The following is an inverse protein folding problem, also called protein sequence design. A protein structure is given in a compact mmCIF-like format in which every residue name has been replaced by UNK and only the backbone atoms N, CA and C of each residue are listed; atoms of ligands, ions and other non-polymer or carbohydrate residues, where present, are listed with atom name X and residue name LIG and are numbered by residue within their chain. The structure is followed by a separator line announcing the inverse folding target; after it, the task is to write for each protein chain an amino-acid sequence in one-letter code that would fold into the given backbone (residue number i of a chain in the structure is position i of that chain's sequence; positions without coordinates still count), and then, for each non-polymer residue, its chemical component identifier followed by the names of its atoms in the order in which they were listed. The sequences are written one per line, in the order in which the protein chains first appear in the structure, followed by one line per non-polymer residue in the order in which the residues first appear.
data_IF_824128870289
#
_entry.id   IF_824128870289
#
_cell.length_a   1.000
_cell.length_b   1.000
_cell.length_c   1.000
_cell.angle_alpha   90.00
_cell.angle_beta   90.00
_cell.angle_gamma   90.00
#
_symmetry.space_group_name_H-M   'P 1'
#
loop_
_entity.id
_entity.type
_entity.pdbx_description
1 polymer ?
#
# COMPACT_ATOMS: atom_id res chain seq x y z
N UNK A 1 12.32 -19.33 25.71
CA UNK A 1 11.40 -18.12 25.12
C UNK A 1 12.68 -17.87 23.72
N UNK A 2 11.85 -18.03 22.01
CA UNK A 2 13.09 -17.62 21.53
C UNK A 2 13.50 -16.07 21.20
N UNK A 3 14.31 -16.05 20.72
CA UNK A 3 15.02 -14.45 20.49
C UNK A 3 13.70 -13.84 19.33
N UNK A 4 13.19 -14.46 18.57
CA UNK A 4 12.38 -13.29 17.49
C UNK A 4 11.35 -13.14 18.47
N UNK A 5 10.84 -13.00 19.60
CA UNK A 5 9.91 -12.11 20.31
C UNK A 5 10.37 -10.84 20.96
N UNK A 6 11.77 -11.10 21.32
CA UNK A 6 12.12 -10.19 22.15
C UNK A 6 11.80 -8.49 21.94
N UNK A 7 11.45 -8.10 20.80
CA UNK A 7 11.60 -6.56 20.70
C UNK A 7 10.20 -6.46 20.76
N UNK A 8 8.71 -7.62 20.70
CA UNK A 8 8.03 -7.38 20.77
C UNK A 8 7.06 -7.53 22.54
N UNK A 9 6.00 -6.89 23.13
CA UNK A 9 5.79 -7.35 24.47
C UNK A 9 5.39 -8.81 24.63
N UNK A 10 5.80 -8.35 26.19
CA UNK A 10 6.00 -9.79 26.83
C UNK A 10 4.26 -10.03 27.45
N UNK A 11 3.37 -11.32 26.29
CA UNK A 11 2.22 -10.97 26.04
C UNK A 11 2.31 -13.10 26.15
N UNK A 12 1.40 -13.36 27.13
CA UNK A 12 1.24 -14.89 27.21
C UNK A 12 0.80 -15.56 26.22
N UNK A 13 0.01 -14.60 25.41
CA UNK A 13 -0.55 -15.36 24.57
C UNK A 13 0.84 -15.40 23.11
N UNK A 14 1.78 -14.36 23.20
CA UNK A 14 2.97 -14.60 22.42
C UNK A 14 3.67 -15.61 22.93
N UNK A 15 3.95 -16.07 24.01
CA UNK A 15 4.92 -17.12 24.75
C UNK A 15 4.18 -18.56 24.22
N UNK A 16 2.69 -18.86 23.92
CA UNK A 16 2.32 -19.95 23.51
C UNK A 16 2.56 -19.82 22.16
N UNK A 17 2.37 -18.87 21.42
CA UNK A 17 2.56 -19.22 20.03
C UNK A 17 3.91 -18.99 19.33
N UNK A 18 4.86 -18.66 20.39
CA UNK A 18 6.42 -18.77 19.92
C UNK A 18 6.69 -20.51 20.59
N UNK A 19 6.18 -20.99 21.60
CA UNK A 19 6.67 -22.30 21.76
C UNK A 19 6.12 -23.02 20.89
N UNK A 20 5.09 -23.09 20.56
CA UNK A 20 3.96 -23.99 18.97
C UNK A 20 5.28 -23.79 17.75
N UNK A 21 5.74 -22.14 17.63
CA UNK A 21 6.03 -21.59 16.29
C UNK A 21 7.48 -22.72 16.54
N UNK A 22 8.27 -23.26 17.33
CA UNK A 22 9.32 -23.68 17.75
C UNK A 22 9.54 -25.13 17.73
N UNK A 23 8.39 -25.41 18.52
CA UNK A 23 8.10 -27.37 18.32
C UNK A 23 7.69 -27.70 16.59
N UNK A 24 7.29 -26.77 16.06
CA UNK A 24 7.03 -27.01 14.86
C UNK A 24 7.58 -27.51 13.45
N UNK A 25 8.44 -28.54 13.10
CA UNK A 25 9.08 -28.28 11.74
C UNK A 25 8.25 -28.07 10.31
N UNK A 26 7.09 -27.91 9.97
CA UNK A 26 6.18 -27.49 9.17
C UNK A 26 6.09 -25.49 9.38
N UNK A 27 6.49 -24.90 10.67
CA UNK A 27 6.47 -23.43 10.47
C UNK A 27 7.90 -23.25 9.70
N UNK A 28 7.57 -22.44 8.29
CA UNK A 28 8.40 -22.07 7.87
C UNK A 28 9.39 -20.68 8.36
N UNK A 29 8.28 -19.71 8.14
CA UNK A 29 8.60 -18.31 8.83
C UNK A 29 7.62 -17.82 9.76
N UNK A 30 8.04 -16.84 10.15
CA UNK A 30 7.19 -16.05 11.29
C UNK A 30 7.38 -14.24 10.53
N UNK A 31 6.16 -13.94 10.46
CA UNK A 31 6.17 -12.33 9.53
C UNK A 31 5.08 -11.64 10.94
N UNK A 32 5.66 -10.46 11.47
CA UNK A 32 5.22 -9.32 12.16
C UNK A 32 4.47 -8.48 10.86
N UNK A 33 3.09 -7.86 10.92
CA UNK A 33 2.77 -6.57 10.00
C UNK A 33 2.55 -5.63 10.67
N UNK A 34 1.63 -4.65 10.29
CA UNK A 34 0.96 -3.73 11.12
C UNK A 34 2.27 -2.90 12.02
N UNK A 35 1.51 -2.35 12.62
CA UNK A 35 2.40 -0.89 13.71
C UNK A 35 3.59 -1.41 14.01
N UNK A 36 3.72 -2.43 14.87
CA UNK A 36 4.51 -3.03 15.03
C UNK A 36 5.75 -3.47 14.02
N UNK A 37 5.88 -3.54 13.14
CA UNK A 37 6.67 -4.16 12.07
C UNK A 37 7.15 -2.35 11.33
N UNK A 38 6.18 -1.75 11.38
CA UNK A 38 7.16 -0.11 11.38
C UNK A 38 7.35 0.84 12.39
N UNK A 39 7.57 -0.10 13.24
CA UNK A 39 8.13 0.82 14.81
C UNK A 39 6.63 1.86 15.21
N UNK A 40 5.84 2.14 14.90
CA UNK A 40 4.62 3.10 14.66
C UNK A 40 3.60 2.61 15.95
N UNK A 41 3.88 1.56 16.37
CA UNK A 41 2.81 0.71 17.57
C UNK A 41 2.41 2.13 19.10
N UNK A 42 1.73 1.58 19.29
CA UNK A 42 1.29 2.29 20.43
C UNK A 42 0.62 1.45 21.49
N UNK A 43 0.54 2.31 22.31
CA UNK A 43 -0.16 0.84 23.67
C UNK A 43 -1.39 0.27 23.21
N UNK A 44 -1.97 0.63 22.65
CA UNK A 44 -3.30 -0.14 22.37
C UNK A 44 -3.06 -0.61 20.70
N UNK A 45 -2.39 -0.82 20.03
CA UNK A 45 -1.96 -1.58 19.06
C UNK A 45 -1.90 -2.81 18.82
N UNK A 46 -2.71 -3.85 18.53
CA UNK A 46 -2.51 -4.85 18.40
C UNK A 46 -1.02 -5.44 17.79
N UNK A 47 -0.42 -6.67 17.81
CA UNK A 47 0.21 -7.49 17.14
C UNK A 47 -0.27 -8.27 16.25
N UNK A 48 -0.07 -7.79 14.71
CA UNK A 48 0.14 -8.34 13.29
C UNK A 48 0.87 -9.69 13.31
N UNK A 49 0.57 -11.39 13.11
CA UNK A 49 1.53 -11.99 13.17
C UNK A 49 1.01 -12.90 11.88
N UNK A 50 1.96 -13.29 10.80
CA UNK A 50 1.73 -14.64 10.03
C UNK A 50 2.73 -15.65 10.52
N UNK A 51 1.95 -16.52 11.24
CA UNK A 51 2.69 -18.22 10.81
C UNK A 51 2.56 -18.88 9.49
N UNK A 52 3.67 -19.14 8.62
CA UNK A 52 4.06 -19.54 6.99
C UNK A 52 4.35 -20.78 7.68
N UNK A 53 3.83 -21.31 7.35
CA UNK A 53 4.03 -23.09 6.89
C UNK A 53 4.43 -23.27 5.85
N UNK A 54 5.23 -24.42 5.53
CA UNK A 54 5.78 -25.17 4.42
C UNK A 54 4.64 -26.24 3.65
N UNK A 55 3.79 -26.88 4.53
CA UNK A 55 2.39 -26.86 3.66
C UNK A 55 1.20 -26.74 4.84
N UNK A 56 0.01 -26.99 4.12
CA UNK A 56 -1.18 -26.42 4.98
C UNK A 56 -1.51 -27.45 5.84
N UNK A 57 -1.87 -27.04 7.04
CA UNK A 57 -2.21 -27.87 8.65
C UNK A 57 -3.15 -27.43 9.13
N UNK A 58 -4.23 -28.18 9.53
CA UNK A 58 -5.52 -27.77 9.58
C UNK A 58 -5.72 -27.57 11.35
N UNK A 59 -4.39 -28.28 11.98
CA UNK A 59 -4.28 -28.07 13.59
C UNK A 59 -3.87 -26.32 13.73
N UNK A 60 -2.97 -25.57 12.58
CA UNK A 60 -2.71 -24.21 12.93
C UNK A 60 -4.17 -23.54 12.26
N UNK A 61 -4.40 -22.41 13.15
CA UNK A 61 -6.11 -21.57 12.57
C UNK A 61 -5.44 -20.30 12.74
N UNK A 62 -6.04 -19.64 11.50
CA UNK A 62 -6.08 -18.16 12.35
C UNK A 62 -7.24 -17.87 13.45
N UNK A 63 -6.65 -16.83 14.31
CA UNK A 63 -7.72 -16.21 14.85
C UNK A 63 -6.93 -15.11 15.43
N UNK A 64 -7.81 -14.60 16.61
CA UNK A 64 -7.18 -13.73 17.72
C UNK A 64 -7.27 -13.88 19.14
N UNK A 65 -5.79 -13.23 20.11
CA UNK A 65 -6.11 -14.34 21.23
C UNK A 65 -5.67 -12.79 21.98
N UNK A 66 -6.34 -12.28 22.61
CA UNK A 66 -6.00 -11.05 23.31
C UNK A 66 -5.73 -9.57 22.50
N UNK A 67 -4.40 -9.63 22.52
CA UNK A 67 -3.49 -8.61 21.41
C UNK A 67 -3.25 -9.15 19.94
N UNK A 68 -2.80 -10.69 20.06
CA UNK A 68 -2.29 -11.01 18.99
C UNK A 68 -3.19 -11.36 17.74
N UNK A 69 -3.16 -11.00 16.87
CA UNK A 69 -3.96 -11.48 15.54
C UNK A 69 -2.85 -12.33 14.67
N UNK A 70 -3.38 -13.67 14.60
CA UNK A 70 -2.60 -14.78 14.27
C UNK A 70 -3.25 -14.66 12.99
N UNK A 71 -2.76 -14.44 11.94
CA UNK A 71 -3.06 -15.47 10.33
C UNK A 71 -2.34 -16.44 10.05
N UNK A 72 -2.44 -17.26 9.52
CA UNK A 72 -2.14 -18.59 9.01
C UNK A 72 -2.34 -18.78 7.88
N UNK A 73 -1.21 -18.78 6.74
CA UNK A 73 -0.90 -19.45 5.28
C UNK A 73 0.06 -20.33 5.52
N UNK A 74 -0.32 -20.89 4.38
CA UNK A 74 0.89 -21.63 3.60
C UNK A 74 2.09 -20.67 2.75
N UNK A 75 3.09 -21.31 2.64
CA UNK A 75 3.97 -20.72 1.87
C UNK A 75 3.85 -20.43 -0.01
N UNK A 76 2.21 -21.10 -0.66
CA UNK A 76 1.85 -20.68 -1.82
C UNK A 76 1.04 -19.93 -2.11
N UNK A 77 0.25 -19.16 -0.95
CA UNK A 77 -0.14 -18.37 -0.57
C UNK A 77 0.89 -16.99 -1.02
N UNK A 78 2.20 -16.78 -0.46
CA UNK A 78 3.23 -15.86 -0.49
C UNK A 78 3.56 -15.84 -2.04
N UNK A 79 3.32 -16.89 -2.55
CA UNK A 79 3.81 -16.56 -4.22
C UNK A 79 2.82 -16.90 -4.90
N UNK A 80 1.40 -16.77 -4.50
CA UNK A 80 0.15 -15.69 -5.29
C UNK A 80 -0.26 -14.70 -5.30
N UNK A 81 0.89 -13.59 -5.64
CA UNK A 81 0.62 -12.33 -6.03
C UNK A 81 -1.00 -12.44 -6.54
N UNK A 82 -2.27 -11.52 -6.36
CA UNK A 82 -3.60 -11.33 -6.84
C UNK A 82 -2.94 -11.01 -7.88
N UNK A 83 -3.33 -11.48 -9.12
CA UNK A 83 -3.28 -10.79 -10.38
C UNK A 83 -3.91 -9.13 -10.79
N UNK A 84 -4.69 -8.92 -10.53
CA UNK A 84 -5.68 -7.91 -10.90
C UNK A 84 -5.19 -6.53 -10.09
N UNK A 85 -5.51 -5.33 -10.03
CA UNK A 85 -4.75 -4.42 -9.26
C UNK A 85 -5.96 -4.08 -8.41
N UNK A 86 -7.47 -4.64 -8.23
CA UNK A 86 -8.50 -4.22 -7.90
C UNK A 86 -8.04 -5.23 -6.51
N UNK A 87 -7.83 -5.91 -6.67
CA UNK A 87 -7.00 -6.69 -5.18
C UNK A 87 -5.86 -6.74 -4.33
N UNK A 88 -5.40 -5.61 -4.42
CA UNK A 88 -3.84 -5.11 -4.12
C UNK A 88 -3.44 -4.94 -2.46
N UNK A 89 -5.23 -4.66 -2.51
CA UNK A 89 -4.94 -3.76 -0.64
C UNK A 89 -3.83 -4.08 0.10
N UNK A 90 -4.42 -5.74 0.02
CA UNK A 90 -3.01 -6.29 1.48
C UNK A 90 -1.45 -6.50 1.24
N UNK A 91 -1.24 -5.97 -0.67
CA UNK A 91 0.48 -6.04 -0.61
C UNK A 91 1.63 -5.60 -0.15
N UNK A 92 0.72 -4.38 0.18
CA UNK A 92 1.83 -3.24 0.81
C UNK A 92 2.27 -4.14 2.63
N UNK A 93 1.28 -4.13 2.90
CA UNK A 93 0.87 -4.79 4.21
C UNK A 93 2.18 -5.81 4.21
N UNK A 94 1.97 -6.82 3.42
CA UNK A 94 3.35 -8.11 3.70
C UNK A 94 4.52 -7.90 3.00
N UNK A 95 4.50 -6.43 2.03
CA UNK A 95 5.88 -6.52 1.73
C UNK A 95 6.91 -5.72 2.12
N UNK A 96 6.15 -4.96 3.49
CA UNK A 96 6.71 -4.04 4.17
C UNK A 96 6.46 -4.74 5.96
N UNK A 97 6.06 -6.20 5.95
CA UNK A 97 6.25 -6.88 7.01
C UNK A 97 7.67 -7.28 7.16
N UNK A 98 8.13 -7.21 8.57
CA UNK A 98 8.92 -7.64 9.55
C UNK A 98 9.19 -9.30 9.62
N UNK A 99 10.54 -9.30 8.90
CA UNK A 99 10.47 -11.18 9.73
C UNK A 99 10.91 -11.54 10.92
N UNK A 100 10.28 -11.77 11.37
CA UNK A 100 11.00 -12.27 12.67
C UNK A 100 11.94 -13.77 13.26
N UNK A 101 11.36 -14.14 11.85
CA UNK A 101 11.84 -15.98 11.91
C UNK A 101 12.15 -16.20 10.17
N UNK A 102 13.23 -16.66 9.70
CA UNK A 102 13.00 -17.77 8.59
C UNK A 102 13.70 -18.64 8.31
N UNK A 103 13.46 -19.98 8.55
CA UNK A 103 13.93 -20.99 8.04
C UNK A 103 14.62 -21.71 6.34
N UNK A 104 14.51 -20.74 5.77
CA UNK A 104 14.59 -20.48 4.32
C UNK A 104 15.50 -19.95 3.21
N UNK A 105 16.34 -19.97 4.08
CA UNK A 105 17.86 -19.48 3.94
C UNK A 105 17.26 -18.12 2.36
N UNK A 106 16.71 -16.96 2.98
CA UNK A 106 15.93 -15.93 2.49
C UNK A 106 15.08 -16.40 1.22
N UNK A 107 14.52 -17.27 1.08
CA UNK A 107 13.13 -17.54 -0.06
C UNK A 107 11.88 -16.61 0.10
N UNK A 108 11.97 -17.17 1.54
CA UNK A 108 10.65 -15.69 1.83
C UNK A 108 10.98 -14.29 1.78
N UNK A 109 12.15 -14.19 1.72
CA UNK A 109 12.40 -12.32 2.09
C UNK A 109 12.52 -12.10 0.41
N UNK A 110 12.81 -13.04 -0.72
CA UNK A 110 12.45 -13.15 -1.79
C UNK A 110 10.71 -13.03 -2.09
N UNK A 111 10.04 -13.93 -1.80
CA UNK A 111 8.63 -13.81 -1.93
C UNK A 111 8.23 -12.27 -1.24
N UNK A 112 8.60 -11.73 -0.25
CA UNK A 112 7.84 -10.67 0.34
C UNK A 112 8.51 -9.88 -0.63
N UNK A 113 9.24 -9.53 -1.29
CA UNK A 113 9.71 -8.18 -2.38
C UNK A 113 8.71 -8.22 -3.44
N UNK A 114 8.86 -9.76 -3.98
CA UNK A 114 7.91 -9.61 -5.25
C UNK A 114 6.04 -9.06 -5.04
N UNK A 115 5.72 -9.44 -3.27
CA UNK A 115 4.83 -8.09 -3.24
C UNK A 115 4.26 -6.81 -3.08
N UNK A 116 5.81 -6.58 -3.35
CA UNK A 116 5.91 -5.21 -3.16
C UNK A 116 5.89 -4.42 -4.28
N UNK A 117 7.12 -5.08 -4.88
CA UNK A 117 7.66 -4.84 -6.46
C UNK A 117 6.59 -4.90 -7.46
N UNK A 118 6.50 -4.32 -8.37
CA UNK A 118 5.38 -4.07 -9.29
C UNK A 118 6.21 -4.56 -10.62
N UNK A 119 6.22 -5.96 -11.42
CA UNK A 119 6.70 -6.41 -12.87
C UNK A 119 6.47 -5.19 -13.77
N UNK A 120 6.82 -5.24 -14.88
CA UNK A 120 6.69 -4.17 -16.09
C UNK A 120 4.90 -4.45 -16.41
N UNK A 121 4.86 -5.76 -16.51
CA UNK A 121 3.10 -5.70 -16.75
C UNK A 121 2.58 -5.24 -15.92
N UNK A 122 2.60 -5.50 -14.44
CA UNK A 122 1.43 -5.26 -13.06
C UNK A 122 1.62 -3.43 -13.39
N UNK A 123 2.72 -2.64 -14.03
CA UNK A 123 2.70 -1.22 -13.57
C UNK A 123 2.24 -1.20 -14.68
N UNK A 124 1.61 -1.80 -16.09
CA UNK A 124 1.00 -0.97 -16.95
C UNK A 124 -0.39 -1.60 -16.34
N UNK A 125 -1.48 -2.93 -16.23
CA UNK A 125 -2.30 -3.05 -15.94
C UNK A 125 -2.98 -2.19 -14.56
N UNK A 126 -1.78 -1.89 -13.91
CA UNK A 126 -2.15 -0.87 -12.63
C UNK A 126 -2.39 0.33 -12.96
N UNK A 127 -1.79 1.41 -14.13
CA UNK A 127 -1.71 2.33 -14.70
C UNK A 127 -2.64 2.34 -15.29
N UNK A 128 -3.50 1.41 -16.19
CA UNK A 128 -4.82 1.52 -16.96
C UNK A 128 -6.23 1.48 -15.64
N UNK A 129 -5.77 0.81 -15.02
CA UNK A 129 -7.11 0.14 -14.10
C UNK A 129 -7.21 1.42 -13.04
N UNK A 130 -6.04 2.55 -12.46
CA UNK A 130 -6.17 3.06 -11.56
C UNK A 130 -6.12 4.78 -12.56
N UNK A 131 -5.96 5.19 -13.85
CA UNK A 131 -6.17 6.08 -14.69
C UNK A 131 -7.36 6.56 -14.45
N UNK A 132 -8.32 5.70 -14.99
CA UNK A 132 -10.21 6.25 -15.52
C UNK A 132 -10.96 7.09 -14.17
N UNK A 133 -10.84 6.30 -13.02
CA UNK A 133 -11.33 6.78 -11.68
C UNK A 133 -10.60 8.12 -11.28
N UNK A 134 -9.06 7.99 -11.16
CA UNK A 134 -8.26 9.19 -11.00
C UNK A 134 -8.98 10.55 -11.97
N UNK A 135 -9.04 9.87 -13.32
CA UNK A 135 -9.47 11.11 -13.92
C UNK A 135 -10.98 11.89 -14.13
N UNK A 136 -11.32 10.38 -13.87
CA UNK A 136 -13.25 10.85 -13.54
C UNK A 136 -13.44 11.68 -12.13
N UNK A 137 -12.61 11.79 -11.11
CA UNK A 137 -12.89 12.22 -9.90
C UNK A 137 -12.37 14.01 -10.13
N UNK A 138 -11.31 13.80 -10.38
CA UNK A 138 -10.92 15.12 -10.67
C UNK A 138 -11.87 15.62 -11.59
N UNK A 139 -12.04 15.52 -12.52
CA UNK A 139 -12.90 16.04 -13.65
C UNK A 139 -14.35 16.61 -12.82
N UNK A 140 -14.85 15.56 -12.34
CA UNK A 140 -16.26 16.03 -11.23
C UNK A 140 -15.64 17.04 -10.48
N UNK A 141 -14.65 17.17 -9.70
CA UNK A 141 -14.19 17.99 -8.55
C UNK A 141 -13.81 19.21 -9.30
N UNK A 142 -12.97 19.23 -10.41
CA UNK A 142 -12.87 20.57 -11.01
C UNK A 142 -14.15 21.46 -11.71
N UNK A 143 -14.87 20.67 -12.08
CA UNK A 143 -16.13 20.81 -12.71
C UNK A 143 -17.05 21.44 -12.00
N UNK A 144 -17.39 21.12 -10.76
CA UNK A 144 -18.15 21.24 -9.57
C UNK A 144 -17.69 22.81 -9.10
N UNK A 145 -16.58 22.92 -9.37
CA UNK A 145 -15.74 23.91 -8.49
C UNK A 145 -16.30 25.00 -9.33
N UNK A 146 -15.52 25.07 -11.00
CA UNK A 146 -16.45 26.32 -11.64
C UNK A 146 -17.92 26.19 -11.54
N UNK A 147 -18.45 25.49 -11.07
CA UNK A 147 -20.47 25.97 -11.13
C UNK A 147 -20.65 26.50 -10.15
N UNK A 148 -19.71 26.37 -8.89
CA UNK A 148 -19.84 27.20 -7.07
C UNK A 148 -20.13 26.03 -6.33
N UNK A 149 -20.06 24.85 -6.82
CA UNK A 149 -20.54 23.78 -5.72
C UNK A 149 -19.36 23.09 -4.76
N UNK A 150 -18.52 24.43 -4.18
CA UNK A 150 -17.79 24.11 -3.67
C UNK A 150 -17.21 22.44 -2.89
N UNK A 151 -18.96 21.82 -1.99
CA UNK A 151 -18.77 21.25 -1.08
C UNK A 151 -18.77 19.98 -1.60
N UNK A 152 -19.33 19.62 -3.20
CA UNK A 152 -19.47 18.28 -3.99
C UNK A 152 -17.97 18.50 -4.47
N UNK A 153 -17.38 19.77 -4.80
CA UNK A 153 -15.97 19.73 -5.43
C UNK A 153 -14.98 19.10 -4.81
N UNK A 154 -15.60 19.08 -3.37
CA UNK A 154 -14.67 18.81 -2.03
C UNK A 154 -14.40 17.29 -1.86
N UNK A 155 -15.93 16.80 -2.39
CA UNK A 155 -15.76 15.22 -2.21
C UNK A 155 -15.03 14.59 -2.64
N UNK A 156 -15.52 14.80 -4.20
CA UNK A 156 -14.80 14.46 -5.19
C UNK A 156 -13.16 14.61 -5.30
N UNK A 157 -12.76 16.22 -5.09
CA UNK A 157 -11.23 16.12 -4.67
C UNK A 157 -11.03 14.53 -3.79
N UNK A 158 -11.45 14.61 -2.68
CA UNK A 158 -11.03 13.60 -2.24
C UNK A 158 -10.79 11.94 -2.06
N UNK A 159 -12.07 11.65 -2.73
CA UNK A 159 -12.06 10.42 -3.97
C UNK A 159 -11.10 10.37 -4.83
N UNK A 160 -10.57 11.68 -5.89
CA UNK A 160 -9.93 11.35 -6.44
C UNK A 160 -8.66 10.95 -5.79
N UNK A 161 -7.99 11.55 -4.95
CA UNK A 161 -6.85 11.47 -4.02
C UNK A 161 -6.12 9.97 -3.84
N UNK A 162 -6.78 9.00 -3.09
CA UNK A 162 -6.61 7.97 -2.93
C UNK A 162 -6.05 7.21 -4.68
N UNK A 163 -6.60 7.16 -5.83
CA UNK A 163 -6.59 7.16 -6.82
C UNK A 163 -5.18 7.40 -7.74
N UNK A 164 -5.10 8.35 -6.91
CA UNK A 164 -3.66 9.61 -7.59
C UNK A 164 -2.77 9.24 -6.96
N UNK A 165 -2.44 8.90 -5.62
CA UNK A 165 -1.59 8.05 -5.22
C UNK A 165 -1.46 6.58 -5.26
N UNK A 166 -2.49 5.79 -6.02
CA UNK A 166 -2.53 4.45 -6.59
C UNK A 166 -1.03 4.93 -7.98
N UNK A 167 -1.71 5.78 -8.50
CA UNK A 167 -1.07 6.01 -9.56
C UNK A 167 0.52 6.33 -9.50
N UNK A 168 0.59 7.28 -8.46
CA UNK A 168 2.38 7.90 -8.46
C UNK A 168 3.08 6.72 -7.80
N UNK A 169 2.71 5.74 -7.29
CA UNK A 169 3.48 4.34 -6.76
C UNK A 169 3.28 3.37 -7.32
N UNK A 170 2.24 3.13 -8.66
CA UNK A 170 2.74 2.71 -9.59
C UNK A 170 3.74 2.92 -10.59
N UNK A 171 3.96 4.33 -11.17
CA UNK A 171 4.50 4.84 -11.74
C UNK A 171 6.27 4.85 -11.30
N UNK A 172 6.61 4.16 -9.91
CA UNK A 172 7.41 3.98 -9.44
C UNK A 172 7.82 2.47 -9.06
N UNK A 173 7.07 1.55 -9.72
CA UNK A 173 6.71 0.04 -9.75
C UNK A 173 6.72 -0.32 -8.60
N UNK A 174 5.69 0.72 -7.66
CA UNK A 174 5.96 0.49 -5.99
C UNK A 174 4.43 -0.15 -5.71
N UNK A 175 3.90 -0.43 -4.35
CA UNK A 175 2.11 -0.68 -4.09
C UNK A 175 1.72 0.46 -2.92
N UNK A 176 0.75 0.74 -3.37
CA UNK A 176 0.97 2.45 -2.21
C UNK A 176 0.53 1.80 -1.09
N UNK A 177 1.11 2.10 0.03
CA UNK A 177 0.83 2.35 1.15
C UNK A 177 -0.79 2.38 1.48
N UNK A 178 -1.47 1.93 3.01
CA UNK A 178 -2.21 2.48 3.72
C UNK A 178 -1.92 4.08 4.12
N UNK A 179 -3.64 4.92 4.40
CA UNK A 179 -3.10 6.13 4.59
C UNK A 179 -2.10 6.00 6.04
N UNK A 180 -1.65 5.31 6.83
CA UNK A 180 -1.68 5.43 8.34
C UNK A 180 0.09 5.35 8.10
N UNK A 181 0.38 4.29 6.54
CA UNK A 181 1.69 4.05 6.79
C UNK A 181 2.45 5.43 5.37
N UNK A 182 1.70 5.95 4.86
CA UNK A 182 2.11 6.97 3.83
C UNK A 182 3.34 7.73 3.98
N UNK A 183 3.02 8.38 5.10
CA UNK A 183 4.03 10.05 5.19
C UNK A 183 5.39 8.48 5.94
N UNK A 184 4.98 7.36 6.47
CA UNK A 184 6.35 6.73 7.22
C UNK A 184 6.94 6.04 5.92
N UNK A 185 6.09 5.46 5.25
CA UNK A 185 6.42 5.00 3.55
C UNK A 185 7.35 6.22 3.03
N UNK A 186 7.25 7.12 2.75
CA UNK A 186 7.98 8.71 2.41
C UNK A 186 9.13 9.05 2.73
N UNK A 187 8.80 8.62 4.04
CA UNK A 187 10.29 9.53 4.22
C UNK A 187 11.54 8.00 4.85
N UNK A 188 10.86 6.94 4.75
CA UNK A 188 12.21 6.20 5.03
C UNK A 188 12.57 5.22 3.39
N UNK A 189 11.13 5.24 2.61
CA UNK A 189 11.33 4.86 0.95
C UNK A 189 11.18 5.94 0.23
N UNK A 190 11.85 6.73 0.19
CA UNK A 190 11.15 8.33 -0.63
C UNK A 190 11.18 7.40 -2.09
N UNK A 191 10.39 8.02 -2.99
CA UNK A 191 10.19 8.28 -4.28
C UNK A 191 11.11 8.59 -5.18
N UNK A 192 11.34 7.95 -6.33
CA UNK A 192 12.46 8.25 -7.37
C UNK A 192 12.08 9.76 -7.57
N UNK A 193 13.20 10.79 -7.69
CA UNK A 193 13.31 12.32 -8.40
C UNK A 193 12.59 13.55 -7.61
N UNK A 194 13.25 14.59 -7.48
CA UNK A 194 13.09 15.48 -6.63
C UNK A 194 11.66 16.17 -6.50
N UNK A 195 10.98 16.07 -7.89
CA UNK A 195 9.49 16.32 -7.87
C UNK A 195 8.63 15.64 -7.38
N UNK A 196 8.72 14.11 -6.82
CA UNK A 196 8.46 13.59 -5.77
C UNK A 196 8.77 13.11 -4.10
N UNK A 197 9.25 14.70 -3.87
CA UNK A 197 9.66 14.44 -2.08
C UNK A 197 8.37 14.45 -1.50
N UNK A 198 8.57 14.10 -0.38
CA UNK A 198 7.59 13.51 0.75
C UNK A 198 6.90 14.80 1.30
N UNK A 199 7.93 16.11 1.82
CA UNK A 199 7.17 17.16 1.74
C UNK A 199 5.97 17.58 0.92
N UNK A 200 6.61 17.51 -0.78
CA UNK A 200 5.45 18.25 -1.30
C UNK A 200 4.73 17.51 -1.55
N UNK A 201 4.64 16.32 -1.60
CA UNK A 201 3.39 15.16 -1.80
C UNK A 201 2.68 14.99 -0.58
N UNK A 202 3.28 15.10 0.47
CA UNK A 202 2.18 15.24 1.60
C UNK A 202 1.37 16.76 1.65
N UNK A 203 2.04 17.84 1.60
CA UNK A 203 1.56 19.25 1.23
C UNK A 203 0.26 19.22 0.34
N UNK A 204 0.33 18.59 -0.74
CA UNK A 204 -0.72 18.54 -1.72
C UNK A 204 -1.54 17.78 -1.39
N UNK A 205 -1.56 16.42 -0.24
CA UNK A 205 -2.68 15.89 -0.06
C UNK A 205 -3.46 16.53 0.99
N UNK A 206 -2.69 17.11 2.16
CA UNK A 206 -2.86 18.31 2.99
C UNK A 206 -4.14 19.67 2.30
N UNK A 207 -3.38 19.90 0.94
CA UNK A 207 -4.74 20.78 0.66
C UNK A 207 -5.49 20.88 -0.17
N UNK A 208 -5.37 19.29 -0.73
CA UNK A 208 -7.13 18.47 -0.68
C UNK A 208 -7.51 18.37 0.40
N UNK A 209 -7.30 17.75 0.66
CA UNK A 209 -7.82 17.25 2.49
C UNK A 209 -8.32 18.86 2.76
N UNK A 210 -7.35 19.72 3.00
CA UNK A 210 -8.53 20.37 3.66
C UNK A 210 -9.24 21.57 2.86
N UNK A 211 -9.25 21.91 1.47
CA UNK A 211 -9.97 22.34 0.67
C UNK A 211 -10.47 22.12 -0.70
N UNK A 212 -10.08 20.44 -1.20
CA UNK A 212 -10.27 20.48 -2.78
C UNK A 212 -9.65 20.87 -3.99
N UNK A 213 -8.55 22.06 -3.31
CA UNK A 213 -7.95 22.99 -4.05
C UNK A 213 -8.09 22.67 -5.16
N UNK A 214 -8.37 23.46 -6.68
CA UNK A 214 -8.35 23.37 -7.89
C UNK A 214 -7.17 23.27 -7.90
N UNK A 215 -5.95 23.97 -7.41
CA UNK A 215 -4.45 24.23 -7.90
C UNK A 215 -3.80 22.90 -7.80
N UNK A 216 -4.16 22.67 -6.38
CA UNK A 216 -3.53 21.31 -5.81
C UNK A 216 -3.45 20.46 -6.83
N UNK A 217 -4.78 19.87 -7.63
CA UNK A 217 -4.88 18.92 -8.53
C UNK A 217 -4.41 19.18 -9.35
N UNK A 218 -4.53 20.61 -10.35
CA UNK A 218 -3.38 20.69 -11.47
C UNK A 218 -1.90 20.43 -10.97
N UNK A 219 -1.49 20.73 -10.03
CA UNK A 219 -0.14 20.79 -9.46
C UNK A 219 0.26 19.12 -9.79
N UNK A 220 -0.40 18.24 -8.59
CA UNK A 220 -0.34 16.92 -9.07
C UNK A 220 -0.61 16.33 -10.41
N UNK A 221 -1.03 16.88 -11.11
CA UNK A 221 -2.02 16.26 -12.77
C UNK A 221 -0.70 16.70 -13.19
N UNK A 222 -0.35 17.90 -13.36
CA UNK A 222 1.54 18.17 -14.14
C UNK A 222 2.56 17.42 -14.19
N UNK A 223 2.71 16.58 -12.52
CA UNK A 223 4.00 15.63 -12.09
C UNK A 223 3.38 14.38 -12.70
N UNK A 224 2.20 14.00 -12.28
CA UNK A 224 1.59 12.64 -13.30
C UNK A 224 1.59 12.56 -14.84
N UNK A 225 1.11 13.46 -15.29
CA UNK A 225 1.03 13.08 -16.32
C UNK A 225 2.34 13.25 -17.48
N UNK A 226 3.37 13.84 -17.53
CA UNK A 226 4.12 13.21 -18.16
C UNK A 226 5.07 12.15 -17.88
N UNK A 227 4.60 11.31 -16.86
CA UNK A 227 5.52 10.24 -16.55
C UNK A 227 4.10 8.95 -17.37
N UNK A 228 2.92 9.07 -17.16
CA UNK A 228 1.77 8.51 -17.67
C UNK A 228 2.44 8.33 -19.40
N UNK A 229 2.25 9.79 -20.00
CA UNK A 229 2.99 9.80 -21.59
C UNK A 229 3.84 9.20 -22.05
N UNK A 230 5.07 8.98 -21.15
CA UNK A 230 6.21 8.27 -21.48
C UNK A 230 5.77 6.61 -21.63
N UNK A 231 5.02 6.43 -20.43
CA UNK A 231 4.35 5.19 -20.13
C UNK A 231 3.41 4.53 -21.56
N UNK A 232 3.08 5.51 -22.28
CA UNK A 232 2.44 4.88 -23.64
C UNK A 232 0.74 5.34 -22.84
N UNK A 233 0.36 5.84 -21.92
CA UNK A 233 -0.92 6.13 -21.97
C UNK A 233 -1.49 7.81 -22.45
N UNK A 234 -0.63 8.50 -23.00
CA UNK A 234 -1.33 9.85 -23.80
C UNK A 234 -2.50 9.43 -24.26
N UNK A 235 -2.58 8.12 -25.50
CA UNK A 235 -3.82 8.40 -26.18
C UNK A 235 -5.39 7.81 -25.14
N UNK A 236 -4.74 7.36 -24.06
CA UNK A 236 -5.66 6.98 -22.56
C UNK A 236 -6.35 7.97 -22.43
N UNK A 237 -5.19 9.35 -22.00
CA UNK A 237 -5.11 10.86 -21.61
C UNK A 237 -6.46 11.50 -22.86
N UNK A 238 -6.07 11.38 -24.10
CA UNK A 238 -6.38 12.05 -24.79
C UNK A 238 -7.92 12.11 -25.07
N UNK A 239 -8.46 10.91 -24.81
CA UNK A 239 -9.64 10.17 -24.68
C UNK A 239 -10.89 11.04 -23.88
N UNK A 240 -10.23 11.88 -22.57
CA UNK A 240 -10.66 12.81 -21.82
C UNK A 240 -10.49 14.02 -22.37
N UNK A 241 -11.19 14.73 -23.16
CA UNK A 241 -10.90 16.25 -24.03
C UNK A 241 -11.02 16.87 -22.93
N UNK A 242 -12.46 16.67 -22.39
CA UNK A 242 -12.88 17.44 -21.25
C UNK A 242 -12.07 17.59 -19.95
N UNK A 243 -11.48 16.40 -19.62
CA UNK A 243 -10.74 16.24 -18.20
C UNK A 243 -9.03 16.85 -18.14
N UNK A 244 -9.07 16.98 -19.42
CA UNK A 244 -7.66 17.22 -19.81
C UNK A 244 -7.37 19.47 -19.89
N UNK A 245 -8.92 19.62 -20.60
CA UNK A 245 -9.39 21.11 -20.06
C UNK A 245 -8.92 21.39 -18.82
N UNK A 246 -10.05 21.02 -18.09
CA UNK A 246 -9.91 20.95 -16.85
C UNK A 246 -8.33 21.15 -15.36
N UNK A 247 -7.77 19.85 -16.22
CA UNK A 247 -6.82 19.65 -15.50
C UNK A 247 -5.46 20.54 -16.21
N UNK A 248 -5.53 20.92 -16.80
CA UNK A 248 -4.53 21.17 -17.26
C UNK A 248 -4.88 23.30 -17.40
N UNK A 249 -6.16 23.65 -16.75
CA UNK A 249 -6.32 24.91 -16.45
C UNK A 249 -6.54 26.01 -17.55
#
# INVERSE_FOLDING_TARGET
MTAWTDDLPQLAELAEIARRVDDDENVHSVLLTGSYAHGMATSDCDIDLHVVLDRADDTWRTGSAGRVDLRVADRRMFRRIPAHPSNWWDRYRIARGRILMDRTDGDFEHDLRCWGQLTGDEQLDALDYYLDPYVTYSLRSLHEFQAGETRVAHLDALEALPWALRLIFALHGRVRPTNRYLEWELTHHPLDGPEWAADWLLGACDDLRRTGSPQAQRELFARIEPCLRRRGFGGALDGYPKAMSYLHG
#
